data_IF_980762707509
#
_entry.id   IF_980762707509
#
_cell.length_a   1.000
_cell.length_b   1.000
_cell.length_c   1.000
_cell.angle_alpha   90.00
_cell.angle_beta   90.00
_cell.angle_gamma   90.00
#
_symmetry.space_group_name_H-M   'P 1'
#
loop_
_entity.id
_entity.type
_entity.pdbx_description
1 polymer ?
#
# COMPACT_ATOMS: atom_id res chain seq x y z
N UNK A 1 -11.93 -7.76 -2.59
CA UNK A 1 -11.16 -6.40 -2.63
C UNK A 1 -12.23 -5.02 -3.56
N UNK A 2 -12.04 -4.96 -4.48
CA UNK A 2 -12.25 -4.09 -5.08
C UNK A 2 -13.76 -3.32 -5.18
N UNK A 3 -14.74 -4.51 -4.82
CA UNK A 3 -15.97 -3.65 -4.06
C UNK A 3 -15.42 -2.60 -2.41
N UNK A 4 -14.80 -3.34 -1.93
CA UNK A 4 -14.72 -2.43 -0.83
C UNK A 4 -13.61 -1.26 -0.97
N UNK A 5 -13.18 -1.02 -1.93
CA UNK A 5 -12.35 0.23 -2.47
C UNK A 5 -12.91 1.30 -3.18
N UNK A 6 -14.52 0.87 -3.75
CA UNK A 6 -15.33 1.58 -4.63
C UNK A 6 -14.67 1.27 -5.93
N UNK A 7 -13.95 0.66 -6.44
CA UNK A 7 -13.42 0.04 -7.77
C UNK A 7 -14.46 -0.95 -8.82
N UNK A 8 -15.31 -1.16 -8.10
CA UNK A 8 -16.62 -2.20 -8.93
C UNK A 8 -17.98 -1.92 -7.54
N UNK A 9 -19.18 -2.07 -8.18
CA UNK A 9 -20.11 -1.41 -7.31
C UNK A 9 -20.95 -2.93 -7.03
N UNK A 10 -21.97 -3.46 -6.15
CA UNK A 10 -22.11 -4.70 -5.54
C UNK A 10 -23.45 -5.08 -6.67
N UNK A 11 -23.48 -6.21 -7.12
CA UNK A 11 -24.62 -6.64 -8.31
C UNK A 11 -25.91 -6.97 -7.31
N UNK A 12 -25.94 -7.06 -6.30
CA UNK A 12 -27.00 -7.18 -4.78
C UNK A 12 -25.92 -7.32 -3.09
N UNK A 13 -27.02 -7.05 -2.27
CA UNK A 13 -26.47 -6.76 -1.11
C UNK A 13 -26.41 -5.20 -0.87
N UNK A 14 -25.78 -5.03 0.71
CA UNK A 14 -25.30 -3.68 0.48
C UNK A 14 -23.80 -3.92 1.64
N UNK A 15 -23.39 -2.90 1.12
CA UNK A 15 -22.00 -2.81 1.63
C UNK A 15 -21.37 -1.18 2.28
N UNK A 16 -21.44 -1.18 3.67
CA UNK A 16 -20.93 -0.14 3.97
C UNK A 16 -19.46 -0.14 4.67
N UNK A 17 -18.68 1.06 4.01
CA UNK A 17 -17.75 1.05 4.45
C UNK A 17 -17.72 2.47 5.33
N UNK A 18 -16.69 2.44 6.87
CA UNK A 18 -16.58 3.75 7.58
C UNK A 18 -15.92 4.60 7.00
N UNK A 19 -15.43 4.67 6.27
CA UNK A 19 -13.80 5.89 6.02
C UNK A 19 -14.24 6.18 4.45
N UNK A 20 -13.96 7.10 4.21
CA UNK A 20 -14.06 8.26 2.87
C UNK A 20 -13.30 7.40 1.95
N UNK A 21 -12.96 8.19 0.60
CA UNK A 21 -11.89 7.52 -0.31
C UNK A 21 -10.78 7.71 0.03
N UNK A 22 -10.62 9.28 1.00
CA UNK A 22 -9.66 9.84 1.40
C UNK A 22 -8.75 9.03 2.53
N UNK A 23 -9.26 8.62 3.28
CA UNK A 23 -8.57 7.61 4.43
C UNK A 23 -8.46 6.21 4.10
N UNK A 24 -8.64 5.61 2.70
CA UNK A 24 -8.48 4.40 2.25
C UNK A 24 -7.04 4.42 1.50
N UNK A 25 -6.32 3.75 1.72
CA UNK A 25 -5.03 2.94 1.03
C UNK A 25 -5.41 1.59 0.41
N UNK A 26 -4.85 1.79 -0.75
CA UNK A 26 -5.01 0.28 -1.48
C UNK A 26 -3.87 0.27 -2.43
N UNK A 27 -3.53 -1.29 -1.90
CA UNK A 27 -2.55 -1.76 -3.11
C UNK A 27 -3.52 -3.08 -3.71
N UNK A 28 -3.18 -2.77 -4.80
CA UNK A 28 -3.93 -3.93 -6.07
C UNK A 28 -2.95 -4.76 -6.85
N UNK A 29 -3.67 -5.05 -8.09
CA UNK A 29 -2.58 -6.19 -9.17
C UNK A 29 -1.82 -4.82 -9.49
N UNK A 30 -2.63 -3.66 -10.39
CA UNK A 30 -1.64 -2.56 -10.41
C UNK A 30 -1.34 -1.61 -9.71
N UNK A 31 -0.15 -1.22 -9.62
CA UNK A 31 0.55 -0.24 -8.41
C UNK A 31 0.04 0.91 -8.50
N UNK A 32 -0.42 1.40 -9.55
CA UNK A 32 -0.81 2.87 -9.84
C UNK A 32 0.38 3.86 -9.77
N UNK A 33 1.45 3.45 -10.78
CA UNK A 33 2.69 4.26 -10.82
C UNK A 33 2.65 4.76 -12.19
N UNK A 34 3.01 6.58 -11.94
CA UNK A 34 3.47 6.80 -13.54
C UNK A 34 4.96 6.04 -13.69
N UNK A 35 5.42 5.51 -15.00
CA UNK A 35 6.22 4.87 -15.34
C UNK A 35 7.82 5.99 -15.54
N UNK A 36 7.48 6.99 -15.65
CA UNK A 36 8.18 8.31 -16.14
C UNK A 36 8.80 9.15 -15.75
N UNK A 37 7.43 8.96 -14.42
CA UNK A 37 8.14 9.84 -13.08
C UNK A 37 9.17 8.91 -11.98
N UNK A 38 10.11 9.92 -11.60
CA UNK A 38 10.75 9.17 -10.29
C UNK A 38 9.80 9.01 -9.23
N UNK A 39 10.48 8.31 -8.32
CA UNK A 39 9.31 7.88 -6.97
C UNK A 39 9.29 8.75 -6.08
N UNK A 40 10.47 9.63 -5.85
CA UNK A 40 10.29 11.46 -5.24
C UNK A 40 8.72 11.79 -6.41
N UNK A 41 8.62 12.49 -7.48
CA UNK A 41 7.59 12.49 -7.82
C UNK A 41 6.11 12.25 -7.88
N UNK A 42 6.54 10.62 -7.88
CA UNK A 42 4.89 9.76 -7.76
C UNK A 42 4.31 10.30 -6.67
N UNK A 43 5.25 10.27 -5.51
CA UNK A 43 4.81 10.29 -3.86
C UNK A 43 4.45 11.43 -3.93
N UNK A 44 5.47 12.50 -4.92
CA UNK A 44 4.80 14.75 -4.52
C UNK A 44 3.53 14.59 -5.13
N UNK A 45 2.94 14.07 -6.31
CA UNK A 45 1.67 14.30 -6.99
C UNK A 45 0.70 13.59 -6.14
N UNK A 46 0.96 11.97 -5.71
CA UNK A 46 -0.24 11.18 -4.79
C UNK A 46 -0.13 12.18 -3.76
N UNK A 47 0.69 12.51 -2.92
CA UNK A 47 0.60 13.34 -1.73
C UNK A 47 0.02 14.90 -2.09
N UNK A 48 0.03 15.93 -3.00
CA UNK A 48 -0.45 16.84 -3.17
C UNK A 48 -2.53 15.92 -3.37
N UNK A 49 -2.52 15.32 -4.73
CA UNK A 49 -4.15 14.69 -4.47
C UNK A 49 -4.25 14.28 -3.21
N UNK A 50 -4.27 13.96 -2.25
CA UNK A 50 -4.21 13.46 -0.73
C UNK A 50 -4.19 14.74 0.25
N UNK A 51 -3.86 16.09 0.02
CA UNK A 51 -3.07 17.03 0.48
C UNK A 51 -2.56 16.54 2.04
N UNK A 52 -1.31 15.77 1.68
CA UNK A 52 -0.79 15.71 2.85
C UNK A 52 0.31 16.53 3.25
N UNK A 53 -0.20 16.99 4.58
CA UNK A 53 0.74 17.76 5.28
C UNK A 53 2.30 17.85 4.96
N UNK A 54 3.09 18.26 4.97
CA UNK A 54 4.63 18.34 4.67
C UNK A 54 5.16 17.06 3.86
N UNK A 55 4.35 16.50 2.89
CA UNK A 55 4.67 15.60 2.05
C UNK A 55 5.76 14.89 1.65
N UNK A 56 6.51 16.06 1.72
CA UNK A 56 7.70 15.71 0.86
C UNK A 56 8.96 15.10 1.98
N UNK A 57 8.50 15.25 3.61
CA UNK A 57 9.10 14.87 4.57
C UNK A 57 8.45 13.83 4.77
N UNK A 58 7.18 13.36 4.22
CA UNK A 58 6.41 12.16 4.67
C UNK A 58 6.92 10.62 3.83
N UNK A 59 7.33 11.60 2.08
CA UNK A 59 7.41 10.71 0.77
C UNK A 59 8.92 10.18 1.19
N UNK A 60 9.92 11.33 1.49
CA UNK A 60 11.56 10.53 2.08
C UNK A 60 11.15 9.64 3.15
N UNK A 61 10.56 9.91 4.30
CA UNK A 61 10.17 8.81 5.20
C UNK A 61 10.06 7.49 4.87
N UNK A 62 9.12 7.24 4.07
CA UNK A 62 8.64 6.14 3.50
C UNK A 62 9.27 5.68 2.38
N UNK A 63 10.00 6.44 1.74
CA UNK A 63 10.99 6.01 0.82
C UNK A 63 12.67 5.45 1.55
N UNK A 64 12.64 6.11 2.84
CA UNK A 64 13.80 5.49 3.89
C UNK A 64 13.06 4.39 4.32
N UNK A 65 12.46 4.35 4.53
CA UNK A 65 11.23 3.10 5.59
C UNK A 65 11.69 1.97 4.65
N UNK A 66 11.05 2.22 3.21
CA UNK A 66 11.06 1.18 2.27
C UNK A 66 12.18 0.31 1.19
N UNK A 67 13.42 1.42 1.92
CA UNK A 67 14.74 1.02 1.09
C UNK A 67 15.08 1.25 -0.24
N UNK A 68 14.49 2.89 -0.28
CA UNK A 68 14.18 3.28 -2.18
C UNK A 68 14.72 5.04 -1.74
N UNK A 69 15.47 4.94 -0.71
CA UNK A 69 15.93 6.64 -0.75
C UNK A 69 17.15 6.79 -1.83
N UNK A 70 17.98 6.09 -1.90
CA UNK A 70 19.29 5.77 -2.80
C UNK A 70 18.39 6.03 -4.36
N UNK A 71 17.66 5.21 -4.98
CA UNK A 71 17.27 5.48 -6.02
C UNK A 71 15.78 6.15 -6.31
N UNK A 72 15.55 6.81 -5.18
CA UNK A 72 14.74 8.13 -4.91
C UNK A 72 14.03 8.79 -6.64
N UNK A 73 15.13 9.24 -6.57
CA UNK A 73 15.60 10.55 -8.15
C UNK A 73 15.49 9.52 -9.99
N UNK A 74 15.55 8.26 -9.66
CA UNK A 74 15.34 7.39 -11.28
C UNK A 74 13.95 6.99 -11.35
N UNK A 75 13.55 7.04 -12.41
CA UNK A 75 12.30 6.96 -13.27
C UNK A 75 11.86 5.76 -12.73
N UNK A 76 10.86 5.25 -11.86
CA UNK A 76 10.05 3.84 -12.44
C UNK A 76 10.44 3.00 -12.93
N UNK A 77 10.29 3.08 -14.74
CA UNK A 77 10.12 2.56 -15.30
C UNK A 77 11.68 1.62 -15.28
N UNK A 78 12.92 2.19 -14.57
CA UNK A 78 14.54 1.32 -14.54
C UNK A 78 13.97 0.65 -13.37
N UNK A 79 12.60 0.86 -12.34
CA UNK A 79 12.66 -0.25 -11.36
C UNK A 79 12.98 -1.56 -11.70
N UNK A 80 12.86 -2.81 -10.46
CA UNK A 80 12.52 -3.85 -10.26
C UNK A 80 11.39 -4.01 -9.82
N UNK A 81 10.66 -5.48 -10.19
CA UNK A 81 9.24 -5.07 -10.08
C UNK A 81 8.76 -5.34 -7.81
N UNK A 82 10.14 -5.59 -7.51
CA UNK A 82 9.81 -5.63 -6.06
C UNK A 82 9.99 -4.23 -5.48
N UNK A 83 11.21 -3.46 -6.66
CA UNK A 83 11.31 -1.84 -6.07
C UNK A 83 9.57 -1.05 -6.59
N UNK A 84 9.11 -1.82 -7.58
CA UNK A 84 7.63 -1.03 -8.14
C UNK A 84 6.68 -1.61 -7.01
N UNK A 85 6.55 -2.38 -6.70
CA UNK A 85 5.78 -3.31 -5.18
C UNK A 85 5.53 -1.91 -3.57
N UNK A 86 7.25 -1.82 -3.55
CA UNK A 86 7.89 -1.23 -2.33
C UNK A 86 7.14 0.50 -2.23
N UNK A 87 7.24 0.94 -3.86
CA UNK A 87 7.30 2.38 -4.22
C UNK A 87 5.51 2.04 -4.05
N UNK A 88 4.62 1.33 -4.56
CA UNK A 88 3.19 1.33 -4.59
C UNK A 88 2.68 1.19 -2.95
N UNK A 89 3.31 0.75 -2.27
CA UNK A 89 3.09 0.57 -0.74
C UNK A 89 3.45 2.10 -0.27
N UNK A 90 4.54 2.63 -0.09
CA UNK A 90 4.55 3.82 0.23
C UNK A 90 3.65 4.84 -0.77
N UNK A 91 3.29 4.86 -1.80
CA UNK A 91 1.93 5.46 -2.11
C UNK A 91 0.63 5.29 -1.50
N UNK A 92 0.52 4.10 -1.12
CA UNK A 92 -0.71 3.56 -0.33
C UNK A 92 -0.71 3.93 1.05
N UNK A 93 0.40 3.90 1.96
CA UNK A 93 0.68 4.70 3.26
C UNK A 93 0.71 6.29 2.95
N UNK A 94 0.75 6.75 2.14
CA UNK A 94 1.34 8.44 2.28
C UNK A 94 0.38 9.53 2.71
N UNK A 95 -0.81 9.01 2.85
CA UNK A 95 -2.07 9.85 3.66
C UNK A 95 -2.67 9.58 4.88
N UNK A 96 -2.05 8.36 5.46
CA UNK A 96 -2.25 8.03 6.98
C UNK A 96 -3.21 7.42 6.74
N UNK A 97 -3.83 6.27 5.89
CA UNK A 97 -5.05 5.55 5.81
C UNK A 97 -5.36 5.01 7.19
N UNK A 98 -7.15 5.51 7.37
CA UNK A 98 -7.58 4.21 8.58
C UNK A 98 -7.91 3.24 8.28
N UNK A 99 -7.88 3.04 6.78
CA UNK A 99 -8.21 1.39 6.09
C UNK A 99 -7.09 1.12 5.05
N UNK A 100 -6.57 -0.07 5.22
CA UNK A 100 -5.33 -0.85 3.93
C UNK A 100 -5.63 -1.74 3.68
N UNK A 101 -6.20 -1.80 2.06
CA UNK A 101 -6.52 -2.84 1.41
C UNK A 101 -5.36 -3.34 0.63
N UNK A 102 -4.80 -4.69 0.57
CA UNK A 102 -3.43 -4.76 0.57
C UNK A 102 -4.37 -6.05 -0.72
N UNK A 103 -3.77 -6.34 -1.70
CA UNK A 103 -4.28 -7.60 -2.41
C UNK A 103 -2.57 -8.06 -2.97
N UNK A 104 -2.27 -9.07 -2.09
CA UNK A 104 -1.49 -10.55 -2.36
C UNK A 104 -0.01 -9.29 -2.18
N UNK A 105 0.29 -8.41 -0.89
CA UNK A 105 1.00 -7.63 -1.01
C UNK A 105 2.27 -7.96 -0.87
N UNK A 106 2.94 -9.55 -0.73
CA UNK A 106 4.31 -10.04 -0.46
C UNK A 106 4.60 -10.81 -1.99
N UNK A 107 4.10 -10.74 -3.20
CA UNK A 107 4.42 -11.78 -4.19
C UNK A 107 5.29 -11.17 -5.31
N UNK A 108 5.72 -9.76 -4.95
CA UNK A 108 6.62 -9.37 -5.97
C UNK A 108 7.73 -8.91 -4.89
N UNK A 109 7.80 -9.48 -3.49
CA UNK A 109 9.17 -8.66 -3.04
C UNK A 109 10.15 -10.05 -2.76
N UNK A 110 11.02 -9.19 -2.44
CA UNK A 110 12.30 -10.10 -1.77
C UNK A 110 12.42 -10.00 -0.11
N UNK A 111 13.51 -11.03 0.27
CA UNK A 111 13.14 -11.48 1.73
C UNK A 111 13.05 -9.72 2.56
N UNK A 112 13.89 -9.10 2.15
CA UNK A 112 14.17 -7.52 2.78
C UNK A 112 13.09 -6.52 2.70
N UNK A 113 12.14 -6.93 0.93
CA UNK A 113 11.15 -6.09 1.10
C UNK A 113 9.98 -6.89 1.79
N UNK A 114 9.89 -8.13 2.06
CA UNK A 114 8.89 -8.67 2.84
C UNK A 114 9.07 -8.12 4.53
N UNK A 115 10.30 -8.36 4.93
CA UNK A 115 10.78 -7.92 6.41
C UNK A 115 10.42 -6.60 6.47
N UNK A 116 10.05 -5.46 5.60
CA UNK A 116 9.91 -4.07 5.27
C UNK A 116 8.94 -4.05 6.10
N UNK A 117 7.52 -4.79 4.75
CA UNK A 117 6.15 -5.05 4.91
C UNK A 117 5.94 -5.44 6.50
N UNK A 118 6.28 -6.37 6.80
CA UNK A 118 6.14 -7.16 8.41
C UNK A 118 6.48 -6.10 9.37
N UNK A 119 6.96 -5.59 9.45
CA UNK A 119 7.48 -4.32 10.04
C UNK A 119 6.48 -3.02 9.82
N UNK A 120 5.83 -2.93 8.76
CA UNK A 120 4.48 -2.19 7.99
C UNK A 120 3.87 -2.41 8.98
N UNK A 121 3.16 -4.03 8.72
CA UNK A 121 2.08 -4.22 9.15
C UNK A 121 1.59 -4.25 10.58
N UNK A 122 3.14 -4.65 11.38
CA UNK A 122 3.17 -4.60 12.90
C UNK A 122 2.92 -2.88 13.37
N UNK A 123 3.25 -1.71 13.09
CA UNK A 123 3.16 -0.56 13.22
C UNK A 123 2.00 0.06 12.90
N UNK A 124 0.92 -0.61 12.10
CA UNK A 124 -0.39 0.26 11.42
C UNK A 124 -1.12 -0.43 12.54
N UNK A 125 -0.98 -1.79 13.52
CA UNK A 125 -1.56 -2.40 14.30
C UNK A 125 -2.14 -1.58 15.33
N UNK A 126 -3.35 -1.61 15.28
CA UNK A 126 -3.99 -0.44 16.38
C UNK A 126 -4.35 1.29 16.03
N UNK A 127 -3.71 1.23 14.66
CA UNK A 127 -3.51 2.51 14.33
C UNK A 127 -4.58 2.39 13.03
N UNK A 128 -4.44 1.14 11.92
CA UNK A 128 -5.19 1.47 10.42
C UNK A 128 -6.14 0.23 11.13
N UNK A 129 -7.47 -0.38 10.23
CA UNK A 129 -7.86 -1.39 9.97
C UNK A 129 -7.14 -2.03 8.82
N UNK A 130 -6.66 -3.28 8.47
CA UNK A 130 -5.77 -3.88 7.11
C UNK A 130 -6.61 -4.94 7.02
N UNK A 131 -6.81 -4.95 5.27
CA UNK A 131 -7.61 -5.77 4.73
C UNK A 131 -6.42 -6.16 4.15
N UNK A 132 -6.12 -8.06 3.74
CA UNK A 132 -5.42 -8.13 2.91
C UNK A 132 -5.71 -9.78 2.86
N UNK A 133 -5.48 -9.91 1.19
CA UNK A 133 -5.44 -11.13 0.99
C UNK A 133 -4.10 -11.99 0.52
N UNK A 134 -3.80 -13.11 0.71
CA UNK A 134 -2.63 -14.44 0.29
C UNK A 134 -2.58 -15.23 0.37
N UNK A 135 -1.87 -15.95 -0.76
CA UNK A 135 -2.17 -17.24 -1.08
C UNK A 135 -0.89 -17.99 0.00
N UNK A 136 -0.16 -17.19 1.18
CA UNK A 136 0.94 -17.75 1.76
C UNK A 136 -0.02 -17.22 3.12
N UNK A 137 -1.16 -18.00 3.74
CA UNK A 137 -1.57 -17.36 5.60
C UNK A 137 -0.35 -17.19 6.78
N UNK A 138 0.38 -18.58 6.74
CA UNK A 138 1.40 -18.76 7.80
C UNK A 138 2.15 -17.33 7.70
N UNK A 139 2.72 -16.35 6.85
CA UNK A 139 3.02 -15.13 6.81
C UNK A 139 2.51 -14.47 8.00
N UNK A 140 0.96 -14.22 7.14
CA UNK A 140 -0.14 -13.10 8.17
C UNK A 140 -0.69 -13.30 9.69
N UNK A 141 -0.65 -15.04 9.70
CA UNK A 141 -1.11 -15.14 10.97
C UNK A 141 -1.22 -14.51 12.65
N UNK A 142 0.12 -14.46 12.55
CA UNK A 142 0.57 -13.83 13.73
C UNK A 142 0.41 -12.47 13.93
N UNK A 143 -0.07 -11.86 12.81
CA UNK A 143 -1.15 -10.65 12.87
C UNK A 143 -2.23 -10.15 12.83
N UNK A 144 -2.44 -11.29 12.25
CA UNK A 144 -4.34 -11.29 11.69
C UNK A 144 -5.39 -11.30 13.17
N UNK A 145 -5.87 -10.43 13.04
CA UNK A 145 -7.17 -10.12 14.71
C UNK A 145 -8.68 -11.65 14.03
N UNK A 146 -8.57 -11.38 12.69
CA UNK A 146 -9.48 -12.62 12.19
C UNK A 146 -9.44 -12.86 10.53
N UNK A 147 -9.74 -14.47 10.22
CA UNK A 147 -9.32 -14.66 8.67
C UNK A 147 -10.95 -14.72 8.24
N UNK A 148 -10.74 -14.63 6.67
CA UNK A 148 -11.96 -15.52 6.46
C UNK A 148 -11.59 -16.41 4.78
N UNK A 149 -12.44 -16.98 4.85
CA UNK A 149 -11.53 -18.33 3.87
C UNK A 149 -12.79 -18.11 3.17
N UNK A 150 -12.26 -18.46 1.45
CA UNK A 150 -13.70 -18.06 0.49
C UNK A 150 -13.05 -19.59 -0.80
N UNK A 151 -14.15 -19.87 -0.39
CA UNK A 151 -14.09 -21.34 -1.47
C UNK A 151 -14.41 -21.22 -2.83
#
# INVERSE_FOLDING_TARGET
LRLVTGLAAPTGGELEVSTDRGGLGYLGHEPLLYRDLTALENLDLYGRLYRVPERRERAGMLLERFGLWDVRAERVASYSRGMVQRLALCRALLHDPELLVLDEPFTALDAEGANLLDRGLRELAGMATVLLTTHDPARVEPLATGRLVLL
#
